data_IF_571416153070
#
_entry.id   IF_571416153070
#
_cell.length_a   1.000
_cell.length_b   1.000
_cell.length_c   1.000
_cell.angle_alpha   90.00
_cell.angle_beta   90.00
_cell.angle_gamma   90.00
#
_symmetry.space_group_name_H-M   'P 1'
#
loop_
_entity.id
_entity.type
_entity.pdbx_description
1 polymer ?
#
# COMPACT_ATOMS: atom_id res chain seq x y z
N UNK A 1 -13.29 1.52 -3.78
CA UNK A 1 -12.84 1.34 -4.76
C UNK A 1 -12.17 -0.12 -4.98
N UNK A 2 -12.08 -0.70 -5.89
CA UNK A 2 -11.45 -1.96 -5.92
C UNK A 2 -9.77 -1.51 -6.46
N UNK A 3 -8.83 -1.86 -5.53
CA UNK A 3 -7.64 -1.27 -5.77
C UNK A 3 -6.53 -2.61 -6.66
N UNK A 4 -7.38 -3.42 -6.48
CA UNK A 4 -6.54 -5.21 -7.38
C UNK A 4 -6.31 -6.36 -6.83
N UNK A 5 -5.71 -7.31 -7.42
CA UNK A 5 -5.35 -8.55 -6.74
C UNK A 5 -3.85 -8.41 -6.70
N UNK A 6 -3.39 -9.06 -5.90
CA UNK A 6 -2.12 -9.27 -5.55
C UNK A 6 -1.46 -10.22 -4.61
N UNK A 7 -0.37 -10.69 -5.07
CA UNK A 7 -0.13 -11.80 -4.37
C UNK A 7 0.82 -11.76 -2.98
N UNK A 8 0.98 -12.90 -2.57
CA UNK A 8 1.75 -12.45 -0.99
C UNK A 8 2.96 -12.32 -0.97
N UNK A 9 3.61 -11.46 -0.45
CA UNK A 9 4.57 -10.63 -0.32
C UNK A 9 5.16 -9.72 -1.13
N UNK A 10 3.86 -9.47 -1.78
CA UNK A 10 3.64 -7.96 -2.56
C UNK A 10 3.25 -7.02 -1.62
N UNK A 11 3.57 -5.73 -2.14
CA UNK A 11 3.00 -4.14 -2.20
C UNK A 11 1.71 -3.71 -2.43
N UNK A 12 0.77 -3.47 -1.48
CA UNK A 12 -0.41 -2.71 -2.22
C UNK A 12 -0.48 -1.13 -1.52
N UNK A 13 -0.66 -0.12 -3.00
CA UNK A 13 -0.53 1.34 -2.40
C UNK A 13 -1.95 1.79 -2.01
N UNK A 14 -2.22 1.64 -0.40
CA UNK A 14 -3.54 1.83 -0.21
C UNK A 14 -3.17 4.03 -0.12
N UNK A 15 -4.69 4.82 -0.64
CA UNK A 15 -4.44 5.77 -0.17
C UNK A 15 -5.87 6.56 -0.28
N UNK A 16 -6.02 7.80 0.05
CA UNK A 16 -7.01 8.91 -0.10
C UNK A 16 -6.18 10.31 0.03
N UNK A 17 -7.45 11.00 -1.11
CA UNK A 17 -7.72 12.29 -1.18
C UNK A 17 -8.42 12.73 -0.17
N UNK A 18 -8.03 13.72 0.72
CA UNK A 18 -9.14 14.34 1.67
C UNK A 18 -9.62 15.54 0.71
N UNK A 19 -11.43 15.79 1.57
CA UNK A 19 -11.79 16.52 1.06
C UNK A 19 -12.80 17.24 2.23
N UNK A 20 -13.20 18.72 2.05
CA UNK A 20 -14.49 19.32 2.72
C UNK A 20 -15.69 18.49 2.59
N UNK A 21 -16.68 19.32 3.23
CA UNK A 21 -18.14 18.87 3.27
C UNK A 21 -18.51 19.30 2.26
N UNK A 22 -18.22 19.96 1.28
CA UNK A 22 -18.57 20.72 -0.71
C UNK A 22 -18.05 19.60 -1.60
N UNK A 23 -16.77 19.04 -1.01
CA UNK A 23 -15.82 17.97 -1.67
C UNK A 23 -14.80 18.51 -2.52
N UNK A 24 -14.46 20.00 -2.01
CA UNK A 24 -13.35 20.49 -2.36
C UNK A 24 -11.76 20.07 -1.52
N UNK A 25 -10.68 19.87 -1.99
CA UNK A 25 -9.44 19.30 -1.40
C UNK A 25 -8.86 20.26 -0.34
N UNK A 26 -9.16 19.30 0.92
CA UNK A 26 -8.56 20.11 2.31
C UNK A 26 -7.52 19.31 2.82
N UNK A 27 -6.68 20.05 3.80
CA UNK A 27 -6.08 19.48 4.44
C UNK A 27 -6.87 18.77 5.94
N UNK A 28 -6.23 17.62 6.23
CA UNK A 28 -7.15 17.36 7.43
C UNK A 28 -6.22 17.78 8.65
N UNK A 29 -7.06 17.97 10.02
CA UNK A 29 -6.69 18.65 11.26
C UNK A 29 -5.47 17.42 11.92
N UNK A 30 -5.82 16.11 11.43
CA UNK A 30 -5.12 14.87 11.48
C UNK A 30 -4.80 13.76 10.36
N UNK A 31 -3.39 13.23 10.57
CA UNK A 31 -3.21 12.16 9.73
C UNK A 31 -4.21 11.29 9.62
N UNK A 32 -4.86 10.78 8.20
CA UNK A 32 -5.84 10.28 8.16
C UNK A 32 -5.59 8.59 8.68
N UNK A 33 -6.30 7.77 9.20
CA UNK A 33 -6.46 6.49 9.20
C UNK A 33 -7.17 5.69 8.43
N UNK A 34 -6.20 4.74 7.88
CA UNK A 34 -6.71 3.19 7.23
C UNK A 34 -7.14 2.21 7.91
N UNK A 35 -8.06 1.45 8.74
CA UNK A 35 -8.39 0.36 8.94
C UNK A 35 -8.34 -0.75 8.25
N UNK A 36 -7.78 -2.07 7.89
CA UNK A 36 -7.81 -3.07 7.27
C UNK A 36 -8.38 -4.22 7.66
N UNK A 37 -9.65 -5.13 7.30
CA UNK A 37 -10.06 -5.91 7.86
C UNK A 37 -9.89 -6.74 6.73
N UNK A 38 -10.39 -8.03 7.28
CA UNK A 38 -10.46 -9.35 6.43
C UNK A 38 -11.61 -10.02 6.18
N UNK A 39 -11.94 -10.89 5.33
CA UNK A 39 -13.53 -11.46 5.31
C UNK A 39 -14.28 -11.63 5.95
N UNK A 40 -14.03 -11.70 7.45
CA UNK A 40 -14.75 -12.05 8.79
C UNK A 40 -14.64 -10.82 9.48
N UNK A 41 -14.34 -9.60 8.97
CA UNK A 41 -14.70 -7.99 9.41
C UNK A 41 -13.84 -8.05 10.90
N UNK A 42 -12.89 -9.18 10.98
CA UNK A 42 -11.77 -8.68 11.49
C UNK A 42 -10.09 -7.99 11.18
N UNK A 43 -9.93 -7.07 12.03
CA UNK A 43 -8.86 -6.02 12.11
C UNK A 43 -7.72 -6.88 11.78
N UNK A 44 -7.05 -6.56 10.85
CA UNK A 44 -5.92 -7.24 10.46
C UNK A 44 -4.61 -5.81 10.51
N UNK A 45 -5.21 -4.89 10.11
CA UNK A 45 -4.33 -3.77 10.75
C UNK A 45 -4.53 -2.27 10.98
N UNK A 46 -4.20 -1.45 11.47
CA UNK A 46 -4.67 0.14 11.88
C UNK A 46 -3.48 0.61 12.09
N UNK A 47 -3.59 1.58 10.19
CA UNK A 47 -1.97 2.54 9.60
C UNK A 47 -2.61 3.67 10.03
N UNK A 48 -1.42 4.89 10.00
CA UNK A 48 -1.81 6.35 9.96
C UNK A 48 -0.86 6.27 8.18
N UNK A 49 -1.59 7.12 7.42
CA UNK A 49 -1.73 7.60 5.93
C UNK A 49 -0.57 8.35 6.10
N UNK A 50 0.33 8.50 5.16
CA UNK A 50 1.36 9.52 5.26
C UNK A 50 1.42 10.60 4.38
N UNK A 51 1.07 11.73 4.24
CA UNK A 51 1.35 12.97 3.02
C UNK A 51 1.87 12.55 2.08
N UNK A 52 0.95 12.26 0.61
CA UNK A 52 1.87 12.29 -0.37
C UNK A 52 2.05 13.42 -1.64
N UNK A 53 2.77 13.58 -1.40
CA UNK A 53 3.31 15.39 -2.32
C UNK A 53 2.99 16.32 -1.57
N UNK A 54 1.35 16.21 -0.93
CA UNK A 54 0.78 17.48 -1.03
C UNK A 54 -0.13 17.27 0.87
N UNK A 55 -1.13 18.54 1.16
CA UNK A 55 -1.29 18.46 2.01
C UNK A 55 -2.81 17.34 2.48
N UNK A 56 -3.18 17.37 0.82
CA UNK A 56 -4.66 16.53 0.78
C UNK A 56 -4.34 15.40 0.38
N UNK A 57 -3.41 14.79 -0.26
CA UNK A 57 -3.40 13.59 -1.18
C UNK A 57 -2.44 12.53 0.40
N UNK A 58 -2.97 11.48 0.67
CA UNK A 58 -1.86 10.50 1.31
C UNK A 58 -1.96 9.28 0.86
N UNK A 59 -1.13 8.44 1.18
CA UNK A 59 -0.76 7.02 0.51
C UNK A 59 0.13 5.93 1.65
N UNK A 60 0.15 5.08 1.42
CA UNK A 60 1.17 4.03 1.98
C UNK A 60 1.66 3.00 1.27
N UNK A 61 2.53 2.65 1.35
CA UNK A 61 2.32 1.07 0.66
C UNK A 61 2.59 0.32 2.05
N UNK A 62 1.01 -0.99 2.37
CA UNK A 62 1.24 -2.20 2.70
C UNK A 62 1.72 -3.47 2.21
N UNK A 63 2.83 -3.72 2.82
CA UNK A 63 3.33 -4.82 2.46
C UNK A 63 2.19 -6.69 2.84
N UNK A 64 2.14 -7.37 1.98
CA UNK A 64 1.27 -8.53 2.21
C UNK A 64 2.02 -9.25 2.83
N UNK A 65 2.60 -9.42 4.04
CA UNK A 65 3.21 -10.51 4.25
C UNK A 65 2.16 -11.70 4.99
N UNK A 66 3.24 -12.37 6.01
CA UNK A 66 2.39 -13.61 6.73
C UNK A 66 0.77 -13.27 7.30
N UNK A 67 0.53 -12.15 7.72
CA UNK A 67 -0.47 -11.66 8.77
C UNK A 67 -2.02 -11.43 7.42
N UNK A 68 -1.82 -11.40 5.97
CA UNK A 68 -2.17 -11.41 5.57
C UNK A 68 -2.72 -12.98 4.73
N UNK A 69 -3.09 -13.20 4.73
CA UNK A 69 -4.02 -14.40 4.03
C UNK A 69 -4.65 -14.41 3.09
N UNK A 70 -5.45 -15.38 2.03
CA UNK A 70 -5.83 -15.56 1.11
C UNK A 70 -6.96 -15.27 1.13
N UNK A 71 -7.47 -14.14 0.32
CA UNK A 71 -8.92 -13.69 0.51
C UNK A 71 -9.15 -12.29 -0.17
N UNK A 72 -10.23 -11.73 0.34
CA UNK A 72 -10.66 -10.49 0.05
C UNK A 72 -10.62 -9.57 0.94
N UNK A 73 -9.85 -7.87 0.92
CA UNK A 73 -10.04 -7.52 2.12
C UNK A 73 -10.37 -5.93 1.83
N UNK A 74 -10.87 -5.00 3.29
CA UNK A 74 -11.61 -4.32 3.35
C UNK A 74 -10.66 -3.26 4.00
N UNK A 75 -10.45 -1.71 3.17
CA UNK A 75 -9.51 -1.03 3.90
C UNK A 75 -10.83 0.06 4.08
N UNK A 76 -11.21 0.50 5.07
CA UNK A 76 -12.01 1.81 5.77
C UNK A 76 -10.73 2.72 5.81
N UNK A 77 -10.96 4.12 4.98
CA UNK A 77 -10.35 5.03 5.37
C UNK A 77 -11.21 6.05 6.34
N UNK A 78 -10.71 7.13 7.70
CA UNK A 78 -11.56 7.95 8.39
C UNK A 78 -9.89 8.77 8.77
N UNK A 79 -10.72 10.32 7.96
CA UNK A 79 -10.42 11.58 8.31
C UNK A 79 -11.02 12.57 8.73
N UNK A 80 -10.68 13.64 9.17
CA UNK A 80 -11.45 15.00 9.57
C UNK A 80 -10.71 16.19 9.02
N UNK A 81 -11.43 17.21 8.62
CA UNK A 81 -11.50 18.18 7.86
C UNK A 81 -12.30 19.57 8.59
N UNK A 82 -11.53 20.15 9.73
CA UNK A 82 -11.74 21.51 10.03
C UNK A 82 -13.73 20.22 11.03
N UNK A 83 -14.76 21.00 10.68
CA UNK A 83 -15.75 20.45 11.54
C UNK A 83 -16.09 18.88 10.98
N UNK A 84 -16.03 18.77 9.69
CA UNK A 84 -16.13 17.85 8.91
C UNK A 84 -15.62 16.19 9.02
N UNK A 85 -16.14 15.49 9.17
CA UNK A 85 -15.78 13.93 9.25
C UNK A 85 -16.39 13.08 8.03
N UNK A 86 -15.16 13.03 7.48
CA UNK A 86 -15.35 12.21 6.59
C UNK A 86 -14.67 10.76 6.25
N UNK A 87 -15.55 9.60 5.54
CA UNK A 87 -14.66 8.12 5.40
C UNK A 87 -14.97 7.96 3.43
N UNK A 88 -13.88 6.71 3.71
CA UNK A 88 -14.15 5.86 2.17
C UNK A 88 -13.60 4.92 2.27
N UNK A 89 -13.85 3.81 1.64
CA UNK A 89 -13.40 2.56 1.75
C UNK A 89 -13.29 1.26 0.02
N UNK A 90 -11.78 1.17 0.20
CA UNK A 90 -11.64 0.45 -0.73
C UNK A 90 -11.56 -1.50 -0.62
N UNK A 91 -11.05 -1.89 -1.45
CA UNK A 91 -10.80 -3.40 -1.36
C UNK A 91 -9.68 -3.98 -2.51
N UNK A 92 -9.03 -4.94 -2.01
CA UNK A 92 -8.14 -5.43 -2.67
C UNK A 92 -8.10 -7.22 -2.29
N UNK A 93 -7.74 -8.31 -3.25
CA UNK A 93 -7.97 -9.41 -3.29
C UNK A 93 -5.99 -10.12 -2.81
N UNK A 94 -6.26 -11.06 -2.03
CA UNK A 94 -4.92 -11.21 -1.97
C UNK A 94 -4.90 -12.84 -2.73
N UNK A 95 -3.89 -13.42 -3.51
CA UNK A 95 -4.24 -14.18 -4.24
C UNK A 95 -3.54 -15.14 -3.90
N UNK A 96 -3.11 -16.46 -4.25
CA UNK A 96 -2.31 -17.24 -4.43
C UNK A 96 -0.95 -17.61 -4.97
N UNK A 97 0.33 -17.40 -4.13
CA UNK A 97 1.02 -17.46 -5.08
C UNK A 97 2.25 -16.32 -4.22
N UNK A 98 3.79 -16.38 -4.67
CA UNK A 98 4.36 -15.28 -4.03
C UNK A 98 5.02 -16.54 -2.59
N UNK A 99 5.85 -15.10 -1.62
CA UNK A 99 6.33 -16.18 -0.26
C UNK A 99 5.74 -14.93 0.47
N UNK A 100 5.16 -15.06 1.79
CA UNK A 100 4.87 -14.43 3.01
C UNK A 100 6.06 -13.46 3.58
N UNK A 101 7.54 -13.88 2.90
CA UNK A 101 8.62 -12.55 3.64
C UNK A 101 9.13 -11.77 2.37
N UNK A 102 8.66 -12.23 0.91
CA UNK A 102 8.69 -11.27 -0.10
C UNK A 102 9.99 -11.57 -0.76
N UNK A 103 10.92 -13.46 -0.95
CA UNK A 103 11.73 -13.89 -0.67
C UNK A 103 12.17 -13.71 -2.26
N UNK A 104 13.57 -13.01 -2.26
CA UNK A 104 14.44 -13.20 -4.41
C UNK A 104 14.30 -14.25 -4.31
N UNK A 105 14.07 -15.01 -5.51
CA UNK A 105 14.86 -16.06 -6.19
C UNK A 105 15.41 -16.41 -7.28
N UNK A 106 15.59 -14.92 -8.01
CA UNK A 106 16.86 -14.04 -8.70
C UNK A 106 17.43 -12.75 -8.72
N UNK A 107 18.63 -12.83 -8.78
CA UNK A 107 19.15 -10.76 -8.21
C UNK A 107 20.57 -11.28 -9.39
N UNK A 108 19.93 -10.04 -10.17
CA UNK A 108 21.08 -9.36 -11.51
C UNK A 108 21.75 -8.00 -11.21
N UNK A 109 22.78 -7.91 -11.30
CA UNK A 109 23.72 -6.87 -11.17
C UNK A 109 23.38 -6.33 -12.67
N UNK A 110 23.02 -4.97 -12.65
CA UNK A 110 22.63 -4.40 -14.12
C UNK A 110 23.55 -3.15 -14.08
N UNK A 111 24.64 -3.50 -15.00
CA UNK A 111 25.29 -2.29 -15.08
C UNK A 111 25.37 -1.72 -16.21
N UNK A 112 24.72 -0.41 -16.57
CA UNK A 112 25.16 0.50 -17.74
C UNK A 112 25.64 1.88 -17.17
N UNK A 113 26.44 2.25 -18.28
CA UNK A 113 27.51 3.69 -18.64
C UNK A 113 26.68 4.73 -17.59
N UNK A 114 25.12 4.73 -17.53
CA UNK A 114 24.92 5.84 -16.63
C UNK A 114 24.06 5.52 -15.67
N UNK A 115 24.06 4.42 -15.16
CA UNK A 115 23.47 3.51 -13.87
C UNK A 115 23.48 2.22 -13.53
N UNK A 116 23.80 1.69 -12.10
CA UNK A 116 23.97 1.03 -11.53
C UNK A 116 22.84 0.47 -11.03
N UNK A 117 21.89 -0.93 -11.40
CA UNK A 117 21.02 -1.41 -10.36
C UNK A 117 20.70 -2.96 -9.93
N UNK A 118 20.36 -3.12 -9.30
CA UNK A 118 19.97 -4.65 -8.80
C UNK A 118 18.46 -4.92 -9.05
N UNK A 119 18.61 -5.65 -10.32
CA UNK A 119 17.29 -6.22 -10.72
C UNK A 119 17.20 -7.44 -9.73
N UNK A 120 15.77 -7.77 -8.90
CA UNK A 120 15.47 -8.83 -8.12
C UNK A 120 14.00 -9.73 -8.78
N UNK A 121 13.98 -10.74 -9.15
CA UNK A 121 13.07 -11.58 -9.34
C UNK A 121 12.48 -12.13 -7.92
N UNK A 122 10.92 -11.92 -7.61
CA UNK A 122 10.68 -12.56 -6.41
C UNK A 122 10.03 -13.53 -6.54
N UNK A 123 9.58 -14.44 -5.45
CA UNK A 123 8.72 -15.88 -5.82
C UNK A 123 7.89 -15.49 -6.37
N UNK A 124 6.91 -14.59 -6.14
CA UNK A 124 6.06 -14.25 -7.14
C UNK A 124 5.86 -13.73 -8.31
N UNK A 125 6.94 -13.62 -9.22
CA UNK A 125 7.11 -13.19 -10.58
C UNK A 125 7.76 -11.68 -10.81
N UNK A 126 7.27 -11.39 -9.52
CA UNK A 126 7.11 -9.85 -9.71
C UNK A 126 8.72 -9.38 -9.65
N UNK A 127 9.31 -8.03 -10.64
CA UNK A 127 10.75 -7.72 -10.87
C UNK A 127 10.99 -6.58 -10.15
N UNK A 128 11.95 -6.72 -8.82
CA UNK A 128 11.94 -5.25 -8.21
C UNK A 128 13.66 -4.61 -9.19
N UNK A 129 13.53 -3.34 -9.12
CA UNK A 129 14.96 -2.90 -9.68
C UNK A 129 15.03 -1.77 -8.16
N UNK A 130 16.09 -2.05 -7.73
CA UNK A 130 16.80 -1.12 -6.74
C UNK A 130 17.97 -0.59 -7.10
N UNK A 131 18.05 0.91 -6.68
CA UNK A 131 19.62 1.35 -6.50
C UNK A 131 20.84 0.58 -4.97
N UNK A 132 21.66 0.25 -5.01
CA UNK A 132 22.51 -0.32 -4.58
C UNK A 132 22.42 0.93 -3.48
N UNK A 133 22.36 0.74 -1.89
CA UNK A 133 22.25 1.82 -0.99
C UNK A 133 23.96 2.09 -0.86
N UNK A 134 24.74 1.33 -1.02
CA UNK A 134 25.93 1.51 -0.79
C UNK A 134 27.24 2.31 -1.56
N UNK A 135 26.10 3.07 -2.88
CA UNK A 135 27.26 3.43 -4.02
C UNK A 135 26.70 4.94 -4.02
#
# INVERSE_FOLDING_TARGET
MNLGRYQQGQTVTIGLAVVDANGDPASPITAPTAVITDADDSVVASLKLAMNGNSTAFALGVFLGINYSLGTYTVTYSYQSGAFSGSASDTFTVIPGGDPGGRVISLYAYDRPEARYVVAQLTSGLILQGRNPRL
#
